data_IF_130799690680
#
_entry.id   IF_130799690680
#
_cell.length_a   1.000
_cell.length_b   1.000
_cell.length_c   1.000
_cell.angle_alpha   90.00
_cell.angle_beta   90.00
_cell.angle_gamma   90.00
#
_symmetry.space_group_name_H-M   'P 1'
#
loop_
_entity.id
_entity.type
_entity.pdbx_description
1 polymer ?
#
# COMPACT_ATOMS: atom_id res chain seq x y z
N UNK A 1 -25.16 -6.01 16.66
CA UNK A 1 -25.47 -4.92 15.85
C UNK A 1 -24.97 -5.88 14.38
N UNK A 2 -26.04 -5.63 13.63
CA UNK A 2 -25.79 -6.39 12.21
C UNK A 2 -24.39 -6.07 11.98
N UNK A 3 -23.58 -7.20 11.01
CA UNK A 3 -21.87 -7.02 10.88
C UNK A 3 -22.87 -6.20 9.50
N UNK A 4 -21.83 -5.29 9.11
CA UNK A 4 -22.21 -4.58 7.37
C UNK A 4 -20.98 -4.70 6.41
N UNK A 5 -20.35 -5.54 6.60
CA UNK A 5 -18.68 -6.11 6.26
C UNK A 5 -18.82 -7.37 6.52
N UNK A 6 -18.03 -7.57 4.90
CA UNK A 6 -18.12 -9.29 5.16
C UNK A 6 -16.36 -9.50 5.41
N UNK A 7 -16.18 -10.97 5.45
CA UNK A 7 -14.64 -11.47 5.49
C UNK A 7 -13.42 -10.92 4.71
N UNK A 8 -14.47 -10.84 3.41
CA UNK A 8 -13.34 -10.20 1.94
C UNK A 8 -13.25 -8.61 2.35
N UNK A 9 -13.68 -7.76 2.35
CA UNK A 9 -13.96 -6.43 2.86
C UNK A 9 -12.80 -6.44 4.09
N UNK A 10 -13.25 -7.34 5.31
CA UNK A 10 -12.17 -7.09 6.43
C UNK A 10 -10.83 -7.40 6.26
N UNK A 11 -10.74 -8.76 5.30
CA UNK A 11 -9.33 -8.86 5.01
C UNK A 11 -8.43 -7.73 4.13
N UNK A 12 -9.30 -7.19 3.12
CA UNK A 12 -8.48 -6.43 2.56
C UNK A 12 -8.11 -5.15 3.31
N UNK A 13 -9.11 -4.95 4.55
CA UNK A 13 -8.65 -3.71 4.91
C UNK A 13 -7.52 -4.44 5.78
N UNK A 14 -7.79 -4.92 6.64
CA UNK A 14 -6.83 -5.37 7.53
C UNK A 14 -5.00 -5.46 6.65
N UNK A 15 -5.13 -6.17 5.59
CA UNK A 15 -3.94 -5.89 4.59
C UNK A 15 -3.32 -5.08 4.34
N UNK A 16 -3.83 -3.89 4.04
CA UNK A 16 -3.82 -2.41 3.87
C UNK A 16 -3.66 -1.71 4.66
N UNK A 17 -4.08 -1.37 5.94
CA UNK A 17 -3.35 -1.34 7.74
C UNK A 17 -2.11 -1.77 7.57
N UNK A 18 -1.62 -3.23 7.37
CA UNK A 18 -0.86 -3.82 7.95
C UNK A 18 0.07 -3.27 7.17
N UNK A 19 0.49 -2.95 5.08
CA UNK A 19 1.18 -2.72 4.73
C UNK A 19 1.29 -0.86 5.12
N UNK A 20 0.47 -0.26 4.91
CA UNK A 20 0.68 0.79 5.29
C UNK A 20 1.27 1.38 6.69
N UNK A 21 1.09 0.54 8.18
CA UNK A 21 2.20 0.16 9.22
C UNK A 21 3.71 0.13 8.71
N UNK A 22 3.98 -0.64 7.91
CA UNK A 22 5.37 -0.90 7.57
C UNK A 22 5.78 -0.06 6.66
N UNK A 23 5.10 0.49 5.78
CA UNK A 23 5.49 1.79 4.89
C UNK A 23 5.72 2.96 5.83
N UNK A 24 5.07 3.45 6.79
CA UNK A 24 5.46 4.27 8.12
C UNK A 24 6.29 3.97 8.95
N UNK A 25 6.97 2.25 9.44
CA UNK A 25 7.75 2.10 10.27
C UNK A 25 9.21 2.59 9.03
N UNK A 26 9.36 2.19 7.79
CA UNK A 26 10.14 2.06 7.18
C UNK A 26 10.47 3.91 6.95
N UNK A 27 10.02 4.33 6.93
CA UNK A 27 9.79 6.34 6.91
C UNK A 27 10.47 6.58 7.78
N UNK A 28 9.87 6.10 9.15
CA UNK A 28 10.39 7.00 10.22
C UNK A 28 11.93 6.12 10.45
N UNK A 29 12.16 5.17 10.25
CA UNK A 29 13.70 4.54 10.50
C UNK A 29 14.46 5.76 9.18
N UNK A 30 14.18 6.00 8.26
CA UNK A 30 14.63 6.68 6.93
C UNK A 30 15.23 7.74 7.60
N UNK A 31 14.08 8.80 8.09
CA UNK A 31 14.04 9.68 8.88
C UNK A 31 14.79 9.97 10.07
N UNK A 32 14.62 9.12 10.85
CA UNK A 32 15.42 8.90 11.87
C UNK A 32 16.96 8.74 11.42
N UNK A 33 17.43 8.11 11.02
CA UNK A 33 18.86 8.14 10.16
C UNK A 33 19.41 9.03 9.90
N UNK A 34 18.31 10.32 9.11
CA UNK A 34 18.36 11.62 8.69
C UNK A 34 18.76 12.39 10.06
N UNK A 35 18.33 12.65 10.73
CA UNK A 35 17.85 13.48 11.83
C UNK A 35 19.65 12.45 13.01
N UNK A 36 19.68 11.58 12.85
CA UNK A 36 20.62 10.67 13.79
C UNK A 36 22.23 11.48 13.52
N UNK A 37 22.27 11.18 12.18
CA UNK A 37 23.88 11.63 11.35
C UNK A 37 23.86 13.27 10.98
N UNK A 38 22.52 14.03 11.53
CA UNK A 38 22.41 15.47 11.30
C UNK A 38 22.91 16.28 9.60
N UNK A 39 22.16 15.31 9.21
CA UNK A 39 21.88 15.70 7.53
C UNK A 39 20.81 16.99 7.19
N UNK A 40 21.83 18.11 6.87
CA UNK A 40 20.70 19.38 6.39
C UNK A 40 20.98 19.89 5.33
N UNK A 41 19.65 20.28 4.41
CA UNK A 41 19.94 20.69 3.12
C UNK A 41 20.59 22.41 3.41
N UNK A 42 21.12 22.54 1.98
CA UNK A 42 21.87 23.97 1.42
C UNK A 42 20.90 25.30 2.63
N UNK A 43 19.74 25.05 2.64
CA UNK A 43 18.49 26.08 2.96
C UNK A 43 18.72 25.70 4.68
N UNK A 44 19.16 25.08 5.26
CA UNK A 44 18.98 24.89 6.58
C UNK A 44 17.78 23.27 6.92
N UNK A 45 16.71 23.29 5.89
CA UNK A 45 16.37 22.59 5.96
C UNK A 45 16.51 20.64 6.73
N UNK A 46 15.93 19.87 7.55
CA UNK A 46 16.04 18.68 7.50
C UNK A 46 15.20 17.88 6.58
N UNK A 47 15.90 17.10 5.49
CA UNK A 47 15.26 16.57 4.40
C UNK A 47 14.02 15.30 5.24
N UNK A 48 13.03 15.09 4.76
CA UNK A 48 11.85 14.13 4.94
C UNK A 48 12.44 12.93 4.88
N UNK A 49 13.27 12.00 3.21
CA UNK A 49 14.01 11.43 3.12
C UNK A 49 14.72 11.49 2.00
N UNK A 50 15.59 10.26 2.69
CA UNK A 50 16.91 10.83 1.86
C UNK A 50 17.13 10.81 0.30
N UNK A 51 15.89 10.95 -0.58
CA UNK A 51 15.72 11.03 -1.91
C UNK A 51 15.38 12.94 -2.10
N UNK A 52 15.30 13.34 -0.77
CA UNK A 52 15.11 14.76 -0.60
C UNK A 52 16.50 15.32 0.00
N UNK A 53 17.65 14.63 -0.16
CA UNK A 53 18.82 14.63 0.54
C UNK A 53 19.52 16.11 -1.39
N UNK A 54 19.56 17.19 -0.82
CA UNK A 54 20.30 18.10 -2.20
C UNK A 54 21.93 18.11 -2.44
N UNK A 55 22.51 18.15 -1.31
CA UNK A 55 23.98 17.32 -1.73
C UNK A 55 24.26 15.88 -2.25
N UNK A 56 24.53 16.14 -3.49
CA UNK A 56 24.81 14.49 -4.01
C UNK A 56 26.04 13.64 -3.60
N UNK A 57 27.18 13.64 -2.81
CA UNK A 57 27.71 13.23 -2.21
C UNK A 57 27.22 12.11 -0.77
N UNK A 58 26.27 13.03 0.10
CA UNK A 58 25.35 12.88 1.12
C UNK A 58 24.24 11.89 0.71
N UNK A 59 23.75 12.46 -0.05
CA UNK A 59 22.93 11.05 -1.14
C UNK A 59 22.97 10.22 -1.43
N UNK A 60 24.57 10.44 -2.00
CA UNK A 60 24.46 8.55 -2.29
C UNK A 60 25.32 7.51 -1.14
N UNK A 61 26.08 8.92 -0.65
CA UNK A 61 26.35 7.58 1.01
C UNK A 61 25.44 7.28 1.80
N UNK A 62 24.36 8.30 1.65
CA UNK A 62 23.44 8.20 2.71
C UNK A 62 22.57 6.40 2.37
N UNK A 63 21.80 6.88 0.63
CA UNK A 63 21.41 5.88 -0.06
C UNK A 63 22.36 4.45 0.10
N UNK A 64 23.67 4.09 0.28
CA UNK A 64 24.16 3.00 0.16
C UNK A 64 23.69 2.75 1.74
N UNK A 65 24.16 3.64 2.29
CA UNK A 65 24.39 2.75 4.09
C UNK A 65 22.98 2.29 4.60
N UNK A 66 21.77 2.92 4.02
CA UNK A 66 20.19 2.83 4.22
C UNK A 66 19.92 1.36 3.65
N UNK A 67 20.62 1.21 2.16
CA UNK A 67 20.46 -0.35 1.39
C UNK A 67 20.50 -1.16 2.30
N UNK A 68 21.76 -1.43 2.70
CA UNK A 68 22.19 -2.34 3.84
C UNK A 68 21.75 -2.36 4.46
N UNK A 69 21.16 -1.46 5.33
CA UNK A 69 20.53 -1.76 6.87
C UNK A 69 19.13 -2.16 6.22
N UNK A 70 18.52 -1.71 5.03
CA UNK A 70 16.50 -2.18 4.91
C UNK A 70 17.23 -3.90 4.58
N UNK A 71 18.33 -3.86 3.99
CA UNK A 71 18.44 -6.10 3.58
C UNK A 71 18.53 -6.64 4.78
N UNK A 72 19.75 -5.68 5.68
CA UNK A 72 19.72 -6.91 7.21
C UNK A 72 18.62 -6.81 8.42
N UNK A 73 17.77 -5.74 7.78
CA UNK A 73 16.43 -5.56 8.66
C UNK A 73 15.36 -6.52 8.51
N UNK A 74 15.41 -7.09 7.15
CA UNK A 74 14.30 -8.51 6.66
C UNK A 74 12.60 -7.38 6.61
N UNK A 75 12.88 -5.90 6.97
CA UNK A 75 11.45 -5.18 7.03
C UNK A 75 11.22 -5.13 5.65
N UNK A 76 12.19 -4.94 4.19
CA UNK A 76 12.22 -4.42 3.12
C UNK A 76 11.34 -5.92 2.44
N UNK A 77 11.28 -7.31 3.00
CA UNK A 77 10.88 -8.52 2.70
C UNK A 77 9.41 -8.64 3.36
N UNK A 78 9.25 -7.97 4.58
CA UNK A 78 7.69 -8.19 4.58
C UNK A 78 7.28 -7.24 4.01
N UNK A 79 7.97 -5.49 3.81
CA UNK A 79 7.07 -5.16 3.27
C UNK A 79 6.81 -5.90 1.66
N UNK A 80 7.42 -6.22 1.00
CA UNK A 80 7.14 -7.23 -0.38
C UNK A 80 6.13 -8.09 0.16
N UNK A 81 6.35 -8.56 1.09
CA UNK A 81 5.20 -9.79 1.35
C UNK A 81 3.61 -9.47 1.63
N UNK A 82 3.93 -8.24 2.20
CA UNK A 82 2.34 -7.59 2.46
C UNK A 82 1.70 -7.17 1.46
N UNK A 83 2.67 -6.89 0.15
CA UNK A 83 2.35 -6.03 -1.08
C UNK A 83 1.34 -7.28 -1.65
N UNK A 84 1.93 -8.41 -1.64
CA UNK A 84 1.54 -9.57 -2.25
C UNK A 84 0.11 -10.02 -1.46
N UNK A 85 0.30 -10.11 -0.19
CA UNK A 85 -1.15 -10.34 0.68
C UNK A 85 -1.97 -9.41 0.15
N UNK A 86 -1.60 -7.87 0.31
CA UNK A 86 -2.91 -6.75 -0.22
C UNK A 86 -3.46 -6.82 -2.08
N UNK A 87 -2.46 -6.97 -2.92
CA UNK A 87 -2.64 -7.48 -4.28
C UNK A 87 -3.67 -9.19 -4.72
N UNK A 88 -3.63 -10.08 -3.33
CA UNK A 88 -4.34 -10.93 -3.54
C UNK A 88 -5.79 -10.74 -2.73
N UNK A 89 -5.62 -10.19 -1.35
CA UNK A 89 -6.86 -9.30 -0.91
C UNK A 89 -8.06 -8.42 -1.83
N UNK A 90 -7.03 -7.73 -2.82
CA UNK A 90 -7.99 -6.85 -3.98
C UNK A 90 -8.61 -7.71 -4.98
N UNK A 91 -7.97 -9.02 -5.24
CA UNK A 91 -8.34 -9.76 -6.03
C UNK A 91 -9.53 -10.24 -5.96
N UNK A 92 -9.27 -10.58 -4.26
CA UNK A 92 -10.71 -11.95 -3.82
C UNK A 92 -11.88 -10.36 -4.02
N UNK A 93 -11.59 -9.13 -3.55
CA UNK A 93 -12.53 -8.39 -3.26
C UNK A 93 -13.10 -7.68 -4.78
N UNK A 94 -12.21 -7.75 -5.88
CA UNK A 94 -13.04 -7.59 -7.54
C UNK A 94 -14.05 -8.44 -7.57
N UNK A 95 -13.42 -9.90 -7.33
CA UNK A 95 -14.30 -11.15 -7.64
C UNK A 95 -15.58 -11.26 -6.87
N UNK A 96 -15.26 -11.09 -5.70
CA UNK A 96 -16.70 -10.75 -4.93
C UNK A 96 -17.63 -9.24 -5.79
N UNK A 97 -17.31 -8.54 -5.50
CA UNK A 97 -17.91 -7.79 -6.31
C UNK A 97 -18.66 -7.50 -7.92
N UNK A 98 -17.65 -8.64 -8.86
CA UNK A 98 -18.38 -8.78 -9.89
C UNK A 98 -19.16 -9.76 -10.02
N UNK A 99 -18.97 -11.06 -8.20
CA UNK A 99 -19.96 -12.07 -8.08
C UNK A 99 -21.77 -11.16 -8.25
N UNK A 100 -21.51 -10.28 -7.57
CA UNK A 100 -22.71 -9.57 -6.86
C UNK A 100 -23.84 -8.87 -8.61
N UNK A 101 -22.40 -8.54 -9.68
CA UNK A 101 -23.20 -7.50 -10.85
C UNK A 101 -24.08 -8.82 -11.77
N UNK A 102 -25.06 -8.33 -12.28
CA UNK A 102 -25.79 -8.90 -13.07
C UNK A 102 -25.01 -9.88 -14.49
N UNK A 103 -24.98 -10.67 -15.22
CA UNK A 103 -23.97 -11.53 -15.98
C UNK A 103 -24.08 -10.93 -16.70
N UNK A 104 -24.64 -10.20 -17.89
CA UNK A 104 -24.25 -9.05 -19.08
C UNK A 104 -23.04 -7.93 -18.53
N UNK A 105 -23.08 -7.49 -17.35
CA UNK A 105 -22.62 -6.11 -16.99
C UNK A 105 -21.03 -7.19 -16.36
N UNK A 106 -21.50 -8.01 -15.81
CA UNK A 106 -20.07 -8.47 -15.39
C UNK A 106 -19.28 -9.39 -16.37
N UNK A 107 -18.68 -9.72 -17.66
CA UNK A 107 -17.93 -9.81 -18.53
C UNK A 107 -17.53 -8.60 -19.03
N UNK A 108 -18.16 -7.23 -19.00
CA UNK A 108 -17.48 -5.89 -19.51
C UNK A 108 -16.72 -5.51 -18.42
N UNK A 109 -17.06 -5.33 -17.13
CA UNK A 109 -16.39 -5.33 -15.87
C UNK A 109 -15.02 -5.76 -15.72
N UNK A 110 -15.34 -6.89 -15.99
CA UNK A 110 -14.30 -8.62 -15.27
C UNK A 110 -12.98 -8.28 -16.51
N UNK A 111 -13.65 -7.50 -17.67
CA UNK A 111 -12.23 -6.84 -18.85
C UNK A 111 -11.78 -6.11 -18.39
N UNK A 112 -12.87 -4.75 -17.79
CA UNK A 112 -12.39 -3.00 -17.38
C UNK A 112 -11.59 -3.37 -16.37
N UNK A 113 -11.74 -4.23 -15.19
CA UNK A 113 -11.07 -4.45 -13.95
C UNK A 113 -9.94 -4.67 -14.28
N UNK A 114 -9.58 -5.51 -15.47
CA UNK A 114 -7.65 -6.63 -16.01
C UNK A 114 -6.95 -5.16 -17.00
N UNK A 115 -7.86 -4.47 -17.58
CA UNK A 115 -7.02 -4.12 -18.51
C UNK A 115 -6.78 -1.95 -18.12
N UNK A 116 -7.69 -1.50 -17.01
CA UNK A 116 -7.63 -0.38 -16.68
C UNK A 116 -7.18 -0.18 -14.80
N UNK A 117 -6.23 0.40 -14.48
CA UNK A 117 -6.21 0.40 -12.69
C UNK A 117 -7.26 1.47 -12.41
N UNK A 118 -7.59 2.58 -12.78
CA UNK A 118 -8.88 3.12 -12.82
C UNK A 118 -9.93 2.77 -12.36
N UNK A 119 -10.40 2.00 -12.90
CA UNK A 119 -11.52 0.92 -13.11
C UNK A 119 -11.32 -0.06 -12.07
N UNK A 120 -10.38 -0.76 -11.75
CA UNK A 120 -9.96 -1.89 -10.40
C UNK A 120 -10.01 -0.92 -9.20
N UNK A 121 -9.69 0.36 -9.29
CA UNK A 121 -9.58 1.14 -8.19
C UNK A 121 -11.01 1.00 -7.82
N UNK A 122 -12.06 2.12 -8.59
CA UNK A 122 -13.06 2.13 -8.45
C UNK A 122 -14.10 1.09 -8.06
N UNK A 123 -14.20 -0.33 -8.51
CA UNK A 123 -14.82 -1.33 -8.43
C UNK A 123 -14.22 -1.65 -6.54
N UNK A 124 -13.06 -1.36 -6.56
CA UNK A 124 -12.71 -1.79 -4.82
C UNK A 124 -13.16 -0.69 -4.04
N UNK A 125 -13.27 0.19 -4.33
CA UNK A 125 -13.83 1.33 -3.33
C UNK A 125 -15.43 1.64 -3.24
N UNK A 126 -15.98 0.70 -4.76
CA UNK A 126 -17.32 0.63 -4.39
C UNK A 126 -18.02 -0.32 -3.53
N UNK A 127 -17.14 -1.97 -3.90
CA UNK A 127 -17.12 -2.87 -3.09
C UNK A 127 -17.30 -2.64 -1.26
N UNK A 128 -15.97 -1.82 -1.07
CA UNK A 128 -15.87 -1.83 0.36
C UNK A 128 -17.18 -0.55 0.92
N UNK A 129 -17.51 0.18 0.39
CA UNK A 129 -18.88 1.47 0.20
C UNK A 129 -20.36 -0.29 0.62
N UNK A 130 -20.27 -1.44 -0.26
CA UNK A 130 -21.28 -2.10 0.09
C UNK A 130 -21.56 -2.63 1.50
N UNK A 131 -22.68 -2.18 1.68
CA UNK A 131 -23.48 -2.81 3.26
C UNK A 131 -23.69 -4.72 2.73
N UNK A 132 -23.45 -5.08 3.05
CA UNK A 132 -23.07 -6.59 2.28
C UNK A 132 -24.73 -7.03 3.05
N UNK A 133 -25.13 -6.29 4.30
CA UNK A 133 -26.67 -7.01 4.44
C UNK A 133 -27.55 -6.79 3.78
N UNK A 134 -27.60 -5.89 2.42
CA UNK A 134 -28.27 -5.43 1.94
C UNK A 134 -28.38 -6.62 0.50
N UNK A 135 -27.42 -7.03 0.22
CA UNK A 135 -26.88 -8.17 -0.98
C UNK A 135 -27.62 -10.01 -0.44
N UNK A 136 -28.46 -10.19 -1.49
CA UNK A 136 -28.84 -11.33 -1.45
C UNK A 136 -28.96 -12.24 -2.08
#
# INVERSE_FOLDING_TARGET
MKKTTNKIQENYMLSKAHLETLEDKENKLEHQYIIDNGIINPDGSIPEHIYCIEDEETFNKANEEQAATAEASGLWQEILAAREILSIAESKLIEYGLSIVPDKQREILKKAVKENYTTRLKVIDMVLKLDVSTVK
#
